data_IF_498627723214
#
_entry.id   IF_498627723214
#
_cell.length_a   1.000
_cell.length_b   1.000
_cell.length_c   1.000
_cell.angle_alpha   90.00
_cell.angle_beta   90.00
_cell.angle_gamma   90.00
#
_symmetry.space_group_name_H-M   'P 1'
#
loop_
_entity.id
_entity.type
_entity.pdbx_description
1 polymer ?
#
# COMPACT_ATOMS: atom_id res chain seq x y z
N UNK A 1 17.28 12.06 2.79
CA UNK A 1 17.54 11.17 1.23
C UNK A 1 18.17 10.06 1.14
N UNK A 2 19.13 9.76 1.66
CA UNK A 2 19.93 8.67 2.08
C UNK A 2 19.96 7.78 2.95
N UNK A 3 19.13 8.30 3.99
CA UNK A 3 18.32 7.76 5.16
C UNK A 3 17.49 7.09 5.27
N UNK A 4 16.78 7.80 4.28
CA UNK A 4 15.25 6.89 3.96
C UNK A 4 15.60 5.99 2.59
N UNK A 5 16.17 6.09 2.02
CA UNK A 5 16.32 4.67 0.62
C UNK A 5 17.55 3.68 1.68
N UNK A 6 18.38 3.75 2.72
CA UNK A 6 18.68 3.15 3.47
C UNK A 6 17.55 1.82 4.24
N UNK A 7 16.84 2.71 4.97
CA UNK A 7 15.76 2.32 5.50
C UNK A 7 14.57 1.52 4.83
N UNK A 8 14.45 1.87 3.65
CA UNK A 8 13.96 0.92 2.62
C UNK A 8 15.09 -0.52 1.73
N UNK A 9 15.83 -0.22 2.10
CA UNK A 9 16.80 -1.21 1.85
C UNK A 9 16.75 -2.50 3.16
N UNK A 10 16.91 -1.78 4.04
CA UNK A 10 17.15 -2.66 4.98
C UNK A 10 15.59 -3.89 5.45
N UNK A 11 14.37 -2.92 4.99
CA UNK A 11 13.12 -3.17 4.95
C UNK A 11 12.84 -4.23 3.84
N UNK A 12 13.26 -4.07 2.89
CA UNK A 12 13.69 -4.96 1.87
C UNK A 12 14.27 -6.17 1.97
N UNK A 13 15.53 -6.29 2.02
CA UNK A 13 16.49 -7.47 2.99
C UNK A 13 15.80 -7.95 3.80
N UNK A 14 14.70 -7.56 5.00
CA UNK A 14 14.52 -8.00 5.85
C UNK A 14 13.08 -9.01 5.71
N UNK A 15 12.27 -8.35 4.39
CA UNK A 15 11.07 -9.18 3.95
C UNK A 15 11.84 -9.94 3.07
N UNK A 16 12.75 -10.42 2.46
CA UNK A 16 13.77 -11.43 1.51
C UNK A 16 14.33 -12.63 2.81
N UNK A 17 14.83 -12.25 4.12
CA UNK A 17 14.91 -12.96 4.83
C UNK A 17 13.80 -13.51 5.68
N UNK A 18 13.09 -13.15 5.91
CA UNK A 18 11.98 -13.18 6.14
C UNK A 18 11.36 -14.66 5.35
N UNK A 19 11.14 -14.16 4.64
CA UNK A 19 10.50 -14.83 3.53
C UNK A 19 11.44 -16.12 2.75
N UNK A 20 12.65 -16.53 2.86
CA UNK A 20 13.72 -17.72 3.07
C UNK A 20 13.48 -18.60 4.35
N UNK A 21 13.00 -17.73 5.66
CA UNK A 21 12.94 -18.71 6.87
C UNK A 21 11.77 -18.97 6.60
N UNK A 22 10.62 -18.53 5.93
CA UNK A 22 8.99 -18.89 5.91
C UNK A 22 9.10 -19.80 5.21
N UNK A 23 9.77 -19.92 3.72
CA UNK A 23 10.22 -20.54 2.83
C UNK A 23 10.42 -22.15 2.93
N UNK A 24 11.78 -21.68 3.84
CA UNK A 24 12.59 -22.92 4.38
C UNK A 24 11.60 -24.14 5.43
N UNK A 25 11.58 -23.22 6.38
CA UNK A 25 10.38 -23.90 7.47
C UNK A 25 9.34 -24.68 6.59
N UNK A 26 8.52 -24.19 5.83
CA UNK A 26 7.54 -24.80 4.93
C UNK A 26 8.24 -25.75 4.63
N UNK A 27 9.40 -25.90 4.00
CA UNK A 27 10.01 -26.71 3.15
C UNK A 27 10.15 -28.05 3.90
N UNK A 28 10.55 -27.76 5.28
CA UNK A 28 11.34 -28.51 5.99
C UNK A 28 10.20 -29.43 6.42
N UNK A 29 8.78 -29.07 6.81
CA UNK A 29 7.41 -29.41 7.29
C UNK A 29 7.33 -30.57 5.75
N UNK A 30 7.36 -30.14 5.31
CA UNK A 30 6.83 -31.01 3.93
C UNK A 30 7.80 -32.36 3.31
N UNK A 31 8.87 -32.04 3.66
CA UNK A 31 9.48 -33.20 3.10
C UNK A 31 10.40 -34.46 3.52
N UNK A 32 8.98 -35.03 5.11
CA UNK A 32 9.76 -35.57 5.35
C UNK A 32 11.31 -35.64 6.46
N UNK A 33 11.28 -34.34 6.69
CA UNK A 33 12.38 -33.79 7.45
C UNK A 33 12.13 -33.74 8.83
N UNK A 34 10.75 -33.78 9.31
CA UNK A 34 10.08 -33.96 10.20
C UNK A 34 9.88 -34.78 11.21
N UNK A 35 9.95 -36.06 10.15
CA UNK A 35 9.99 -37.58 10.39
C UNK A 35 11.64 -37.69 11.02
N UNK A 36 12.65 -37.61 10.11
CA UNK A 36 14.05 -37.31 10.54
C UNK A 36 14.57 -37.29 12.05
N UNK A 37 13.60 -35.92 12.01
CA UNK A 37 13.87 -34.98 13.27
C UNK A 37 13.24 -36.15 14.33
N UNK A 38 12.00 -35.72 14.25
CA UNK A 38 11.54 -37.37 15.65
C UNK A 38 12.26 -38.53 15.32
N UNK A 39 12.80 -39.45 14.52
CA UNK A 39 13.44 -40.45 14.47
C UNK A 39 14.89 -40.16 15.34
N UNK A 40 15.60 -39.19 15.01
CA UNK A 40 16.90 -38.82 15.83
C UNK A 40 16.52 -38.24 17.34
N UNK A 41 15.87 -37.57 17.21
CA UNK A 41 14.69 -37.03 19.07
C UNK A 41 14.57 -38.28 19.46
N UNK A 42 14.60 -39.56 19.13
CA UNK A 42 14.01 -40.68 19.41
C UNK A 42 12.78 -40.93 19.89
N UNK A 43 11.44 -40.82 19.56
CA UNK A 43 10.53 -40.71 19.42
C UNK A 43 10.09 -41.65 18.41
N UNK A 44 9.85 -42.71 19.15
CA UNK A 44 9.06 -44.07 17.93
C UNK A 44 7.90 -43.60 17.54
N UNK A 45 7.94 -44.24 16.30
CA UNK A 45 6.83 -44.27 15.39
C UNK A 45 5.37 -44.77 16.21
N UNK A 46 4.38 -43.89 16.81
CA UNK A 46 3.15 -43.97 17.11
C UNK A 46 1.70 -44.11 16.29
N UNK A 47 1.09 -45.09 16.68
CA UNK A 47 -0.37 -44.46 15.62
C UNK A 47 -1.13 -43.28 15.93
N UNK A 48 -1.41 -42.62 14.81
CA UNK A 48 -1.35 -41.20 14.86
C UNK A 48 -0.24 -39.96 14.84
N UNK A 49 0.99 -40.61 14.70
CA UNK A 49 1.92 -39.64 14.65
C UNK A 49 2.38 -38.64 13.03
N UNK A 50 1.50 -38.87 12.11
CA UNK A 50 0.62 -37.81 10.80
C UNK A 50 0.18 -37.00 11.30
N UNK A 51 -0.54 -36.92 11.77
CA UNK A 51 -1.88 -35.98 12.68
C UNK A 51 -0.86 -35.25 13.85
N UNK A 52 0.28 -35.66 14.04
CA UNK A 52 0.88 -34.53 15.05
C UNK A 52 1.86 -34.14 13.83
N UNK A 53 2.51 -34.64 13.22
CA UNK A 53 3.47 -34.10 12.03
C UNK A 53 2.35 -32.65 11.35
N UNK A 54 1.35 -32.91 10.90
CA UNK A 54 0.20 -31.90 10.01
C UNK A 54 0.35 -30.77 11.31
N UNK A 55 0.05 -31.17 12.33
CA UNK A 55 -0.76 -30.09 12.99
C UNK A 55 0.41 -29.07 13.38
N UNK A 56 2.23 -29.80 13.43
CA UNK A 56 3.04 -29.15 13.60
C UNK A 56 3.77 -28.22 12.51
N UNK A 57 3.20 -29.20 11.47
CA UNK A 57 3.65 -27.89 10.28
C UNK A 57 2.90 -27.22 9.93
N UNK A 58 1.48 -27.04 10.60
CA UNK A 58 0.31 -26.28 10.32
C UNK A 58 0.81 -24.98 11.28
N UNK A 59 1.03 -25.15 12.34
CA UNK A 59 1.48 -24.15 13.70
C UNK A 59 3.13 -23.82 12.97
N UNK A 60 3.96 -24.42 12.81
CA UNK A 60 5.10 -23.56 12.40
C UNK A 60 4.91 -22.81 10.52
N UNK A 61 4.24 -23.70 10.00
CA UNK A 61 3.63 -22.53 8.39
C UNK A 61 2.65 -21.39 9.20
N UNK A 62 1.73 -21.60 9.83
CA UNK A 62 0.96 -20.21 10.30
C UNK A 62 2.09 -19.26 11.17
N UNK A 63 3.12 -19.53 11.86
CA UNK A 63 3.95 -18.72 12.70
C UNK A 63 4.61 -18.03 11.41
N UNK A 64 5.18 -18.68 10.83
CA UNK A 64 6.07 -18.30 9.74
C UNK A 64 5.83 -17.23 8.68
N UNK A 65 4.01 -17.31 8.12
CA UNK A 65 3.22 -16.52 7.69
C UNK A 65 2.99 -15.38 7.67
N UNK A 66 2.88 -15.32 9.56
CA UNK A 66 2.21 -14.39 10.69
C UNK A 66 3.66 -13.24 10.55
N UNK A 67 4.91 -13.98 10.50
CA UNK A 67 5.91 -12.93 10.51
C UNK A 67 6.27 -12.43 9.41
N UNK A 68 5.73 -12.92 7.99
CA UNK A 68 6.05 -12.54 7.00
C UNK A 68 4.78 -11.23 6.87
N UNK A 69 3.64 -11.42 7.29
CA UNK A 69 2.74 -10.84 7.22
C UNK A 69 3.03 -9.56 8.12
N UNK A 70 3.34 -9.67 9.21
CA UNK A 70 3.60 -8.77 10.17
C UNK A 70 4.61 -7.42 9.49
N UNK A 71 5.59 -8.50 9.04
CA UNK A 71 6.96 -7.38 8.52
C UNK A 71 6.50 -6.43 7.75
N UNK A 72 5.45 -6.93 6.57
CA UNK A 72 4.83 -6.96 5.46
C UNK A 72 3.88 -5.49 5.85
N UNK A 73 3.13 -5.45 6.67
CA UNK A 73 2.23 -4.69 7.00
C UNK A 73 2.52 -3.25 7.69
N UNK A 74 3.53 -3.87 9.19
CA UNK A 74 3.94 -3.19 9.87
C UNK A 74 5.45 -2.17 9.59
N UNK A 75 6.23 -3.32 8.83
CA UNK A 75 7.22 -2.44 8.81
C UNK A 75 8.19 -1.79 7.35
N UNK A 76 7.60 -2.50 6.56
CA UNK A 76 7.29 -2.27 5.08
C UNK A 76 6.89 -0.73 4.81
N UNK A 77 5.41 -0.51 5.18
CA UNK A 77 4.75 1.05 5.07
C UNK A 77 5.64 1.99 5.37
N UNK A 78 5.73 2.85 5.29
CA UNK A 78 5.85 4.77 5.60
C UNK A 78 5.31 5.24 6.44
N UNK A 79 4.28 4.70 6.33
CA UNK A 79 2.95 5.18 7.27
C UNK A 79 2.81 4.47 8.57
N UNK A 80 2.55 5.42 9.63
CA UNK A 80 2.13 5.01 10.96
C UNK A 80 1.48 3.70 11.06
N UNK A 81 1.31 2.37 11.73
CA UNK A 81 0.10 1.56 11.46
C UNK A 81 0.36 1.37 13.08
N UNK A 82 -1.42 1.43 13.28
CA UNK A 82 -1.38 0.90 14.81
C UNK A 82 -1.40 0.02 15.19
N UNK A 83 -0.20 -0.85 16.25
CA UNK A 83 -0.20 -1.84 16.43
C UNK A 83 -1.25 -3.26 16.81
N UNK A 84 -2.69 -2.51 17.32
CA UNK A 84 -3.66 -3.51 16.96
C UNK A 84 -4.10 -4.17 16.03
N UNK A 85 -4.24 -2.65 14.96
CA UNK A 85 -4.39 -3.06 13.60
C UNK A 85 -3.82 -3.93 12.61
N UNK A 86 -2.22 -3.62 12.93
CA UNK A 86 -1.19 -3.98 11.91
C UNK A 86 -1.37 -5.62 12.90
N UNK A 87 -0.96 -5.90 13.90
CA UNK A 87 -1.31 -7.51 14.08
C UNK A 87 -2.44 -8.01 13.88
N UNK A 88 -3.62 -7.63 14.42
CA UNK A 88 -4.93 -8.35 14.16
C UNK A 88 -5.37 -8.76 12.64
N UNK A 89 -4.17 -7.83 11.40
CA UNK A 89 -3.98 -7.74 10.35
C UNK A 89 -3.43 -9.01 9.55
N UNK A 90 -2.31 -8.66 10.45
CA UNK A 90 -0.80 -9.98 10.41
C UNK A 90 -1.38 -11.36 10.23
N UNK A 91 -2.26 -11.53 11.37
CA UNK A 91 -2.83 -12.75 11.85
C UNK A 91 -4.06 -13.20 11.04
N UNK A 92 -5.04 -12.44 10.65
CA UNK A 92 -5.94 -12.84 9.05
C UNK A 92 -4.86 -13.28 8.05
N UNK A 93 -3.91 -12.49 8.03
CA UNK A 93 -2.97 -12.17 6.61
C UNK A 93 -2.98 -14.05 6.03
N UNK A 94 -1.73 -14.44 7.70
CA UNK A 94 -1.61 -15.71 8.21
C UNK A 94 -1.94 -16.88 7.91
N UNK A 95 -3.23 -17.06 8.48
CA UNK A 95 -4.80 -17.46 8.37
C UNK A 95 -4.80 -17.94 6.59
N UNK A 96 -4.72 -16.64 5.70
CA UNK A 96 -5.44 -16.58 4.79
C UNK A 96 -4.55 -16.99 3.92
N UNK A 97 -3.11 -16.65 3.83
CA UNK A 97 -1.81 -17.66 3.26
C UNK A 97 -2.27 -19.01 3.75
N UNK A 98 -2.20 -19.59 4.57
CA UNK A 98 -2.02 -21.30 5.11
C UNK A 98 -3.16 -21.61 4.24
N UNK A 99 -4.86 -21.31 4.32
CA UNK A 99 -5.76 -21.82 3.44
C UNK A 99 -5.29 -21.26 2.09
N UNK A 100 -4.47 -20.99 1.59
CA UNK A 100 -4.29 -20.23 -0.02
C UNK A 100 -3.12 -21.40 -0.29
N UNK A 101 -2.13 -22.09 0.67
CA UNK A 101 -1.24 -22.94 0.70
C UNK A 101 -2.11 -24.46 0.34
N UNK A 102 -3.12 -24.83 0.99
CA UNK A 102 -3.79 -26.27 1.37
C UNK A 102 -4.31 -25.78 -0.38
N UNK A 103 -5.29 -25.10 -0.47
CA UNK A 103 -5.89 -24.59 -1.76
C UNK A 103 -5.21 -25.34 -3.04
N UNK A 104 -4.10 -24.22 -3.11
CA UNK A 104 -2.19 -24.82 -3.96
C UNK A 104 -2.37 -26.09 -4.13
N UNK A 105 -2.30 -26.88 -3.40
CA UNK A 105 -2.03 -28.18 -3.27
C UNK A 105 -3.58 -28.61 -3.82
N UNK A 106 -4.47 -28.83 -3.79
CA UNK A 106 -5.36 -29.51 -4.23
C UNK A 106 -5.80 -28.87 -5.40
N UNK A 107 -5.82 -27.86 -6.08
CA UNK A 107 -5.85 -27.12 -7.41
C UNK A 107 -4.31 -27.91 -8.42
N UNK A 108 -3.34 -28.10 -7.40
CA UNK A 108 -2.11 -28.61 -8.78
C UNK A 108 -2.31 -29.93 -8.75
N UNK A 109 -3.14 -30.65 -7.99
CA UNK A 109 -3.50 -32.10 -7.64
C UNK A 109 -4.44 -32.34 -8.84
N UNK A 110 -5.69 -31.83 -8.92
CA UNK A 110 -6.57 -31.05 -9.78
C UNK A 110 -6.15 -31.44 -11.44
N UNK A 111 -5.00 -30.46 -11.51
CA UNK A 111 -4.81 -30.06 -12.71
C UNK A 111 -4.08 -30.96 -13.77
N UNK A 112 -2.84 -31.60 -12.93
CA UNK A 112 -1.72 -32.51 -13.23
C UNK A 112 -2.60 -33.60 -13.62
N UNK A 113 -4.22 -34.10 -13.74
CA UNK A 113 -4.55 -35.19 -14.07
C UNK A 113 -4.91 -35.69 -14.96
N UNK A 114 -4.34 -34.97 -16.09
CA UNK A 114 -4.31 -35.30 -17.46
C UNK A 114 -3.06 -34.93 -17.90
N UNK A 115 -2.58 -35.29 -19.41
CA UNK A 115 -1.40 -34.93 -20.61
C UNK A 115 -1.32 -33.77 -20.52
N UNK A 116 -2.33 -32.87 -20.61
CA UNK A 116 -2.29 -31.61 -21.40
C UNK A 116 -2.15 -31.10 -20.06
N UNK A 117 -2.97 -31.19 -18.87
CA UNK A 117 -2.52 -30.62 -17.60
C UNK A 117 -1.44 -30.99 -17.28
N UNK A 118 -0.60 -31.92 -16.94
CA UNK A 118 0.51 -32.26 -16.68
C UNK A 118 1.53 -30.96 -17.24
N UNK A 119 1.42 -30.41 -18.17
CA UNK A 119 2.28 -29.41 -18.39
C UNK A 119 2.10 -27.87 -18.88
N UNK A 120 0.57 -27.79 -19.01
CA UNK A 120 0.14 -26.20 -18.81
C UNK A 120 -0.59 -26.20 -17.05
N UNK A 121 -0.77 -27.23 -16.43
CA UNK A 121 -1.85 -27.30 -15.14
C UNK A 121 -0.31 -26.12 -14.01
N UNK A 122 0.66 -26.60 -14.11
CA UNK A 122 2.01 -25.76 -12.86
C UNK A 122 1.67 -24.30 -13.36
N UNK A 123 1.89 -23.78 -14.79
CA UNK A 123 1.37 -22.59 -15.32
C UNK A 123 0.64 -21.67 -14.85
N UNK A 124 -0.61 -22.36 -15.21
CA UNK A 124 -2.01 -22.17 -14.78
C UNK A 124 -2.26 -21.84 -13.13
N UNK A 125 -2.20 -22.70 -12.23
CA UNK A 125 -2.20 -22.91 -11.08
C UNK A 125 -1.02 -21.99 -10.48
N UNK A 126 -0.21 -21.57 -10.95
CA UNK A 126 0.65 -20.71 -10.18
C UNK A 126 0.15 -19.17 -10.73
N UNK A 127 -0.31 -19.12 -12.00
CA UNK A 127 -1.16 -17.70 -12.01
C UNK A 127 -2.14 -17.30 -11.04
N UNK A 128 -2.95 -18.44 -11.39
CA UNK A 128 -4.16 -18.31 -10.54
C UNK A 128 -3.81 -18.01 -8.85
N UNK A 129 -3.13 -18.53 -8.33
CA UNK A 129 -1.98 -18.79 -6.95
C UNK A 129 -1.76 -17.41 -6.87
N UNK A 130 -0.39 -16.83 -7.59
CA UNK A 130 -0.37 -15.16 -7.60
C UNK A 130 -0.87 -14.18 -7.81
N UNK A 131 -2.37 -14.80 -8.30
CA UNK A 131 -3.62 -13.63 -8.52
C UNK A 131 -3.96 -13.64 -6.70
N UNK A 132 -4.53 -14.76 -6.58
CA UNK A 132 -5.29 -14.55 -5.01
C UNK A 132 -4.52 -14.42 -3.62
N UNK A 133 -3.03 -14.85 -4.16
CA UNK A 133 -1.98 -14.10 -2.79
C UNK A 133 -2.23 -12.71 -3.02
N UNK A 134 -1.82 -11.91 -4.53
CA UNK A 134 -2.21 -10.09 -4.48
C UNK A 134 -3.14 -9.96 -4.22
N UNK A 135 -4.40 -10.25 -3.91
CA UNK A 135 -5.48 -10.06 -3.53
C UNK A 135 -6.14 -10.14 -2.52
N UNK A 136 -5.65 -11.13 -1.41
CA UNK A 136 -5.44 -11.62 0.03
C UNK A 136 -4.74 -10.16 0.79
N UNK A 137 -3.54 -9.58 -0.34
CA UNK A 137 -2.50 -8.85 0.77
C UNK A 137 -3.08 -7.37 0.22
N UNK A 138 -4.00 -7.48 -0.85
CA UNK A 138 -4.57 -5.78 -1.15
C UNK A 138 -5.98 -5.93 0.05
N UNK A 139 -6.53 -7.04 0.26
CA UNK A 139 -7.69 -6.61 0.82
C UNK A 139 -7.19 -6.71 2.67
N UNK A 140 -6.31 -7.12 3.23
CA UNK A 140 -5.98 -7.03 4.62
C UNK A 140 -4.79 -5.83 4.81
N UNK A 141 -4.23 -5.08 3.67
CA UNK A 141 -4.15 -3.92 3.47
C UNK A 141 -4.71 -2.97 3.21
N UNK A 142 -6.40 -3.24 3.06
CA UNK A 142 -7.26 -2.12 2.75
C UNK A 142 -7.71 -2.79 4.29
N UNK A 143 -8.59 -3.55 4.78
CA UNK A 143 -8.85 -3.54 5.92
C UNK A 143 -8.21 -2.95 7.31
N UNK A 144 -6.89 -3.28 7.19
CA UNK A 144 -5.95 -2.01 8.41
C UNK A 144 -5.63 -1.35 8.10
N UNK A 145 -5.88 -0.28 7.15
CA UNK A 145 -6.42 0.89 6.55
C UNK A 145 -7.04 1.74 7.16
N UNK A 146 -8.45 0.66 6.47
CA UNK A 146 -9.98 1.52 7.24
C UNK A 146 -10.06 1.25 8.94
N UNK A 147 -9.44 0.43 9.71
CA UNK A 147 -10.03 0.24 10.76
C UNK A 147 -9.65 1.60 11.45
N UNK A 148 -11.08 1.88 12.91
CA UNK A 148 -11.18 3.01 13.76
C UNK A 148 -9.70 3.34 14.15
N UNK A 149 -8.79 3.10 14.70
CA UNK A 149 -7.15 3.34 14.81
C UNK A 149 -6.72 3.83 13.64
N UNK A 150 -6.51 2.99 12.46
CA UNK A 150 -6.00 3.78 11.55
C UNK A 150 -6.03 5.21 10.88
N UNK A 151 -8.04 5.42 11.22
CA UNK A 151 -8.52 6.06 10.71
C UNK A 151 -8.10 7.94 11.37
N UNK A 152 -7.70 7.61 12.72
CA UNK A 152 -7.14 8.85 13.98
C UNK A 152 -6.03 8.88 12.74
N UNK A 153 -4.99 8.40 12.25
CA UNK A 153 -3.55 8.84 11.25
C UNK A 153 -3.76 9.18 10.24
N UNK A 154 -5.06 8.77 9.87
CA UNK A 154 -4.92 9.16 8.49
C UNK A 154 -6.04 10.32 7.84
N UNK A 155 -6.61 11.33 8.66
CA UNK A 155 -6.86 12.11 8.77
C UNK A 155 -6.29 13.46 9.04
N UNK A 156 -5.94 13.96 8.22
CA UNK A 156 -5.37 15.27 8.33
C UNK A 156 -6.46 16.37 9.24
N UNK A 157 -6.23 17.24 10.26
CA UNK A 157 -7.05 17.88 10.68
C UNK A 157 -7.62 18.94 9.34
N UNK A 158 -8.90 19.04 9.35
CA UNK A 158 -9.49 19.45 8.31
C UNK A 158 -8.97 21.57 8.47
N UNK A 159 -8.39 21.46 7.41
CA UNK A 159 -7.89 23.14 7.35
C UNK A 159 -8.63 23.73 7.74
N UNK A 160 -8.58 24.82 8.23
CA UNK A 160 -9.00 26.10 8.43
C UNK A 160 -9.98 26.65 7.01
N UNK A 161 -11.31 26.71 7.60
CA UNK A 161 -11.52 27.89 6.50
C UNK A 161 -10.83 28.72 6.06
N UNK A 162 -10.73 29.02 4.32
CA UNK A 162 -9.84 29.83 3.66
C UNK A 162 -10.64 31.07 4.38
N UNK A 163 -9.75 32.15 5.31
CA UNK A 163 -10.48 33.71 5.43
C UNK A 163 -9.92 34.27 4.36
N UNK A 164 -10.98 34.02 3.34
CA UNK A 164 -11.11 35.04 1.63
C UNK A 164 -11.28 36.35 2.45
N UNK A 165 -9.82 37.40 2.20
CA UNK A 165 -9.84 38.86 2.37
C UNK A 165 -10.22 39.40 1.33
N UNK A 166 -11.62 39.29 1.24
CA UNK A 166 -11.85 40.51 0.16
C UNK A 166 -10.88 42.00 0.06
N UNK A 167 -10.21 42.06 -0.64
CA UNK A 167 -9.39 43.29 -0.19
C UNK A 167 -10.01 43.83 -1.65
N UNK A 168 -11.38 45.05 -1.63
CA UNK A 168 -11.89 46.09 -2.02
C UNK A 168 -10.72 47.02 -2.33
N UNK A 169 -9.99 47.27 -3.25
CA UNK A 169 -8.69 48.11 -3.80
C UNK A 169 -9.93 48.87 -4.57
N UNK A 170 -10.83 49.57 -4.12
CA UNK A 170 -11.58 51.06 -4.64
C UNK A 170 -10.37 51.83 -5.47
N UNK A 171 -9.72 51.67 -7.06
CA UNK A 171 -9.13 52.55 -7.92
C UNK A 171 -9.47 54.22 -7.35
N UNK A 172 -9.50 54.65 -6.52
CA UNK A 172 -10.05 55.88 -7.04
C UNK A 172 -9.38 56.37 -8.41
N UNK A 173 -10.73 56.55 -8.93
CA UNK A 173 -10.54 57.10 -10.35
C UNK A 173 -9.78 58.48 -10.09
N UNK A 174 -8.91 59.07 -11.41
CA UNK A 174 -8.11 60.66 -10.84
C UNK A 174 -9.56 61.53 -11.03
N UNK A 175 -9.31 62.54 -10.18
CA UNK A 175 -10.27 63.19 -9.64
C UNK A 175 -11.00 63.94 -11.00
N UNK A 176 -12.46 63.98 -10.21
CA UNK A 176 -12.78 64.73 -11.67
C UNK A 176 -12.84 66.37 -12.12
N UNK A 177 -11.71 66.98 -11.21
CA UNK A 177 -11.25 68.07 -11.60
C UNK A 177 -10.08 67.91 -12.14
N UNK A 178 -9.20 67.10 -12.06
CA UNK A 178 -8.09 67.20 -13.17
C UNK A 178 -8.63 66.26 -14.76
N UNK A 179 -9.66 65.79 -14.70
CA UNK A 179 -9.97 64.97 -15.84
C UNK A 179 -10.79 66.33 -16.64
N UNK A 180 -11.59 67.23 -16.17
CA UNK A 180 -12.04 68.30 -16.51
C UNK A 180 -11.38 69.52 -16.84
N UNK A 181 -10.27 69.85 -16.44
CA UNK A 181 -8.84 70.41 -16.14
C UNK A 181 -8.32 70.33 -18.11
N UNK A 182 -7.89 69.00 -17.97
CA UNK A 182 -7.32 68.47 -19.22
C UNK A 182 -7.78 68.14 -20.36
N UNK A 183 -9.31 67.52 -19.89
CA UNK A 183 -10.46 68.31 -20.72
C UNK A 183 -10.55 69.39 -21.62
N UNK A 184 -10.74 70.49 -21.03
CA UNK A 184 -11.02 71.99 -21.07
C UNK A 184 -10.19 72.48 -21.84
N UNK A 185 -8.68 72.50 -21.18
CA UNK A 185 -7.51 72.80 -21.39
C UNK A 185 -7.16 72.30 -23.23
N UNK A 186 -6.94 70.96 -23.51
CA UNK A 186 -7.20 70.51 -24.93
C UNK A 186 -8.01 70.83 -25.73
N UNK A 187 -9.62 71.33 -25.17
CA UNK A 187 -10.59 71.74 -26.43
C UNK A 187 -10.36 73.05 -26.46
N UNK A 188 -9.70 74.20 -25.65
CA UNK A 188 -9.23 75.47 -25.85
C UNK A 188 -8.36 75.05 -26.78
N UNK A 189 -6.73 73.79 -26.67
CA UNK A 189 -6.28 74.45 -27.74
C UNK A 189 -6.50 74.08 -28.77
N UNK A 190 -7.32 73.32 -29.26
CA UNK A 190 -8.08 72.99 -30.20
C UNK A 190 -9.00 73.87 -30.71
N UNK A 191 -9.52 74.34 -30.44
CA UNK A 191 -10.53 75.68 -31.01
C UNK A 191 -9.22 76.65 -31.85
N UNK A 192 -8.21 77.44 -30.47
CA UNK A 192 -7.19 77.86 -30.75
C UNK A 192 -6.95 77.75 -32.53
N UNK A 193 -6.34 76.75 -32.40
CA UNK A 193 -5.35 75.86 -33.34
C UNK A 193 -6.74 75.61 -35.02
N UNK A 194 -7.92 75.55 -34.61
CA UNK A 194 -8.56 75.79 -35.83
C UNK A 194 -8.77 77.38 -36.06
N UNK A 195 -8.59 78.22 -35.32
CA UNK A 195 -9.19 79.31 -35.17
C UNK A 195 -7.65 80.51 -36.27
N UNK A 196 -6.95 79.67 -35.68
CA UNK A 196 -5.49 80.28 -36.68
C UNK A 196 -5.59 79.77 -38.05
N UNK A 197 -5.91 78.34 -38.21
CA UNK A 197 -6.11 77.78 -39.48
C UNK A 197 -7.02 78.45 -40.54
N UNK A 198 -8.02 79.15 -40.07
CA UNK A 198 -9.26 79.44 -41.20
C UNK A 198 -9.13 81.20 -41.08
N UNK A 199 -7.65 81.67 -40.54
CA UNK A 199 -7.54 83.34 -40.74
C UNK A 199 -6.47 83.56 -41.83
N UNK A 200 -5.89 82.39 -42.68
CA UNK A 200 -5.76 81.88 -44.12
C UNK A 200 -6.76 82.18 -45.18
#
# INVERSE_FOLDING_TARGET
>A
FLKKKLSDLVGLIGLIVAFLIAFGVTAAGSSGLTQKIFERVGIESFSGMDLVIFFVGLAVGLVANFIVMWWLIMILPRTKVPKKSGLIGAAIGAVAFEVLKQLSTIIMSSATGSPAGAVFGPVIVLMVVMYLIWRVVLYISAWTATTKESLKYTHPPVPEPAVIRVRNEIKEGAPAGATFGVGAALGAAAVGAWSLLRRK
#
